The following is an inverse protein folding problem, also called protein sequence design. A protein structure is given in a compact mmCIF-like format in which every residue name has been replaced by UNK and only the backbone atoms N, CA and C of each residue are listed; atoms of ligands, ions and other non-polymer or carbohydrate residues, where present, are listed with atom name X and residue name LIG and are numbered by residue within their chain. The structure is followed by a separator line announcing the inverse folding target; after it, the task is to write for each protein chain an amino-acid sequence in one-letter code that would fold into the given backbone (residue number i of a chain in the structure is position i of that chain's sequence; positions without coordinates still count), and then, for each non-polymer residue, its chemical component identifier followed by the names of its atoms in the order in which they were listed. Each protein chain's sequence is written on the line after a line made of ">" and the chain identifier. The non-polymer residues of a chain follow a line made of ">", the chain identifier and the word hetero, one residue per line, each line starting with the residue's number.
data_IF_835867563688
#
_entry.id   IF_835867563688
#
_cell.length_a   1.000
_cell.length_b   1.000
_cell.length_c   1.000
_cell.angle_alpha   90.00
_cell.angle_beta   90.00
_cell.angle_gamma   90.00
#
_symmetry.space_group_name_H-M   'P 1'
#
loop_
_entity.id
_entity.type
_entity.pdbx_description
1 polymer ?
#
# COMPACT_ATOMS: atom_id res chain seq x y z
N UNK A 1 -18.80 3.00 21.51
CA UNK A 1 -19.73 3.58 20.64
C UNK A 1 -19.92 2.59 19.39
N UNK A 2 -19.36 2.79 18.45
CA UNK A 2 -19.49 1.81 17.18
C UNK A 2 -18.95 0.82 17.86
N UNK A 3 -17.72 0.21 18.06
CA UNK A 3 -16.76 -1.09 18.06
C UNK A 3 -17.70 -1.97 19.01
N UNK A 4 -18.30 -1.27 20.21
CA UNK A 4 -19.18 -2.05 20.87
C UNK A 4 -20.95 -2.43 20.39
N UNK A 5 -21.09 -1.20 19.47
CA UNK A 5 -22.06 -2.20 18.60
C UNK A 5 -21.86 -3.08 17.63
N UNK A 6 -20.65 -3.39 17.30
CA UNK A 6 -20.34 -4.45 16.47
C UNK A 6 -20.19 -5.63 17.59
N UNK A 7 -19.29 -5.60 18.20
CA UNK A 7 -18.82 -6.39 19.35
C UNK A 7 -20.12 -7.06 19.65
N UNK A 8 -21.34 -6.40 20.19
CA UNK A 8 -22.48 -6.49 20.85
C UNK A 8 -23.45 -7.38 19.92
N UNK A 9 -22.83 -7.23 18.23
CA UNK A 9 -23.53 -7.62 16.95
C UNK A 9 -22.78 -9.28 17.17
N UNK A 10 -22.31 -9.67 17.61
CA UNK A 10 -20.82 -10.69 17.52
C UNK A 10 -20.13 -10.47 16.75
N UNK A 11 -20.29 -9.82 15.82
CA UNK A 11 -18.82 -9.71 14.35
C UNK A 11 -17.75 -9.62 15.14
N UNK A 12 -16.77 -10.42 14.36
CA UNK A 12 -15.42 -10.26 14.56
C UNK A 12 -15.22 -8.36 13.63
N UNK A 13 -14.04 -7.92 14.82
CA UNK A 13 -13.27 -6.82 13.80
C UNK A 13 -12.25 -6.43 14.46
N UNK A 14 -11.33 -5.87 13.44
CA UNK A 14 -10.15 -5.49 13.36
C UNK A 14 -10.14 -4.11 13.90
N UNK A 15 -9.30 -4.07 14.74
CA UNK A 15 -9.04 -2.52 15.33
C UNK A 15 -7.89 -2.23 15.11
N UNK A 16 -7.31 -1.26 14.49
CA UNK A 16 -5.80 -0.43 14.23
C UNK A 16 -6.14 1.32 14.90
N UNK A 17 -4.09 1.37 15.34
CA UNK A 17 -4.39 2.63 15.90
C UNK A 17 -4.31 3.26 14.51
N UNK A 18 -4.65 5.09 14.51
CA UNK A 18 -4.80 5.98 13.68
C UNK A 18 -3.47 6.32 13.30
N UNK A 19 -2.85 6.27 12.34
CA UNK A 19 -1.33 6.85 12.25
C UNK A 19 -1.16 7.70 11.40
N UNK A 20 -1.29 8.97 11.99
CA UNK A 20 -1.89 10.42 12.34
C UNK A 20 -0.83 10.87 10.82
N UNK A 21 0.36 10.60 10.65
CA UNK A 21 0.99 10.73 9.75
C UNK A 21 0.72 10.80 8.35
N UNK A 22 -0.10 10.45 8.18
CA UNK A 22 -1.06 9.93 6.77
C UNK A 22 -1.90 10.79 6.84
N UNK A 23 -2.37 11.57 7.06
CA UNK A 23 -3.07 13.14 6.66
C UNK A 23 -2.05 13.90 5.98
N UNK A 24 -0.81 14.22 5.99
CA UNK A 24 0.41 14.94 5.24
C UNK A 24 1.00 14.62 4.84
N UNK A 25 1.64 12.66 5.15
CA UNK A 25 2.51 12.06 3.83
C UNK A 25 2.10 11.17 3.33
N UNK A 26 0.47 10.91 3.19
CA UNK A 26 -0.06 9.67 2.33
C UNK A 26 0.61 8.24 2.75
N UNK A 27 0.27 7.14 1.91
CA UNK A 27 1.10 6.19 1.66
C UNK A 27 2.35 6.06 0.71
N UNK A 28 3.12 5.39 0.77
CA UNK A 28 3.96 5.40 -0.28
C UNK A 28 3.82 3.20 -0.35
N UNK A 29 3.36 3.51 -1.39
CA UNK A 29 2.93 2.40 -2.62
C UNK A 29 4.62 1.81 -3.36
N UNK A 30 5.02 0.93 -2.47
CA UNK A 30 5.88 -0.05 -3.52
C UNK A 30 5.59 -0.92 -4.38
N UNK A 31 6.57 -1.24 -5.53
CA UNK A 31 5.65 -2.24 -6.39
C UNK A 31 7.06 -2.76 -6.57
N UNK A 32 7.00 -4.30 -6.71
CA UNK A 32 8.17 -5.49 -6.76
C UNK A 32 7.38 -6.08 -8.42
N UNK A 33 7.85 -6.24 -9.48
CA UNK A 33 7.45 -7.09 -10.06
C UNK A 33 8.92 -7.97 -10.63
N UNK A 34 8.30 -9.38 -10.30
CA UNK A 34 9.08 -10.22 -10.23
C UNK A 34 10.30 -10.08 -9.62
N UNK A 35 11.32 -10.77 -9.09
CA UNK A 35 12.35 -10.20 -7.58
C UNK A 35 12.77 -8.79 -7.66
N UNK A 36 12.63 -7.91 -8.59
CA UNK A 36 13.12 -6.44 -8.41
C UNK A 36 12.20 -5.52 -8.24
N UNK A 37 12.84 -4.50 -7.81
CA UNK A 37 11.72 -3.28 -7.40
C UNK A 37 11.48 -2.24 -8.98
N UNK A 38 9.80 -2.33 -9.06
CA UNK A 38 9.98 -1.66 -10.15
C UNK A 38 9.40 -0.44 -10.11
N UNK A 39 8.70 0.16 -9.52
CA UNK A 39 8.29 1.50 -9.17
C UNK A 39 7.82 2.13 -8.20
N UNK A 40 7.01 2.77 -7.70
CA UNK A 40 6.32 3.40 -6.50
C UNK A 40 5.60 4.58 -6.68
N UNK A 41 4.74 5.08 -6.18
CA UNK A 41 3.49 6.13 -6.16
C UNK A 41 3.36 6.19 -4.90
N UNK A 42 2.60 7.31 -4.95
CA UNK A 42 1.82 7.90 -3.86
C UNK A 42 0.59 8.16 -3.46
N UNK A 43 0.06 7.59 -2.81
CA UNK A 43 -1.42 7.61 -2.22
C UNK A 43 -1.62 7.99 -1.03
N UNK A 44 -2.77 9.22 -1.75
CA UNK A 44 -3.01 10.78 -0.64
C UNK A 44 -4.50 9.85 0.21
N UNK A 45 -4.47 10.40 1.84
CA UNK A 45 -5.44 10.02 2.50
C UNK A 45 -6.79 9.85 1.80
N UNK A 46 -7.61 8.20 2.07
CA UNK A 46 -8.99 7.83 1.87
C UNK A 46 -9.66 8.62 2.90
N UNK A 47 -9.35 9.01 3.78
CA UNK A 47 -10.44 8.80 5.13
C UNK A 47 -9.46 9.57 6.27
N UNK A 48 -9.80 10.74 6.43
CA UNK A 48 -9.19 12.11 7.75
C UNK A 48 -10.02 11.62 9.02
N UNK A 49 -9.72 12.25 10.28
CA UNK A 49 -10.22 12.25 11.40
C UNK A 49 -11.19 12.76 11.16
N UNK A 50 -12.76 12.96 11.77
CA UNK A 50 -13.77 13.94 11.41
C UNK A 50 -14.35 13.62 10.59
N UNK A 51 -13.68 12.87 9.23
CA UNK A 51 -14.36 12.75 7.96
C UNK A 51 -15.97 12.18 8.05
N UNK A 52 -16.76 12.58 7.25
CA UNK A 52 -18.01 11.86 7.53
C UNK A 52 -18.16 11.14 6.51
N UNK A 53 -19.78 10.02 6.47
CA UNK A 53 -19.77 9.30 5.26
C UNK A 53 -19.93 9.61 3.81
N UNK A 54 -18.34 9.21 3.48
CA UNK A 54 -18.81 9.65 2.07
C UNK A 54 -19.53 8.44 1.17
N UNK A 55 -20.17 9.73 0.23
CA UNK A 55 -21.31 9.38 -0.94
C UNK A 55 -20.91 8.69 -1.76
N UNK A 56 -20.53 7.25 -1.94
CA UNK A 56 -20.06 6.52 -3.49
C UNK A 56 -19.71 5.24 -2.93
N UNK A 57 -19.68 3.99 -4.15
CA UNK A 57 -18.83 3.21 -3.80
C UNK A 57 -17.28 3.06 -3.40
N UNK A 58 -16.62 4.32 -3.91
CA UNK A 58 -15.43 4.25 -3.51
C UNK A 58 -14.93 5.71 -3.30
N UNK A 59 -14.21 5.55 -2.53
CA UNK A 59 -13.44 7.01 -2.44
C UNK A 59 -12.26 7.74 -3.50
N UNK A 60 -12.41 8.87 -4.19
CA UNK A 60 -11.16 8.83 -5.11
C UNK A 60 -9.92 8.95 -4.59
N UNK A 61 -8.86 8.23 -5.22
CA UNK A 61 -7.88 7.92 -4.71
C UNK A 61 -7.13 8.71 -5.23
N UNK A 62 -6.02 9.97 -4.31
CA UNK A 62 -5.01 10.77 -4.80
C UNK A 62 -3.54 9.95 -5.32
N UNK A 63 -3.66 9.75 -6.52
CA UNK A 63 -2.69 8.70 -6.84
C UNK A 63 -1.65 9.89 -7.50
N UNK A 64 -0.18 9.73 -7.69
CA UNK A 64 0.76 10.47 -7.97
C UNK A 64 2.46 9.62 -8.18
N UNK A 65 2.85 9.79 -8.96
CA UNK A 65 4.36 9.33 -9.10
C UNK A 65 5.21 9.83 -7.90
N UNK A 66 6.12 8.53 -6.96
CA UNK A 66 7.09 9.20 -6.02
C UNK A 66 8.13 7.62 -6.10
N UNK A 67 8.99 8.75 -5.60
CA UNK A 67 10.50 8.02 -5.57
C UNK A 67 10.60 7.69 -4.04
N UNK A 68 10.03 6.57 -3.53
CA UNK A 68 10.57 6.30 -2.28
C UNK A 68 12.01 6.80 -1.86
N UNK A 69 12.36 7.08 -0.46
CA UNK A 69 13.22 7.17 0.64
C UNK A 69 14.13 6.38 0.78
N UNK A 70 15.41 6.22 1.44
CA UNK A 70 16.39 5.25 1.76
C UNK A 70 15.73 4.06 3.00
N UNK A 71 14.29 5.23 3.91
CA UNK A 71 14.31 4.15 4.74
C UNK A 71 12.84 3.16 4.84
N UNK A 72 11.98 4.11 3.79
CA UNK A 72 11.34 3.19 2.74
C UNK A 72 11.32 1.98 2.02
N UNK A 73 12.63 2.01 1.06
CA UNK A 73 13.68 0.64 0.18
C UNK A 73 13.97 -0.27 1.17
N UNK A 74 14.17 0.57 2.25
CA UNK A 74 15.04 -0.90 3.06
C UNK A 74 13.69 -1.41 3.79
N UNK A 75 12.62 -0.91 4.43
CA UNK A 75 11.57 -1.51 4.80
C UNK A 75 10.63 -1.82 3.85
N UNK A 76 10.56 -1.68 2.80
CA UNK A 76 9.82 -2.64 1.60
C UNK A 76 10.67 -3.94 1.32
N UNK A 77 11.77 -4.01 0.89
CA UNK A 77 13.25 -4.60 0.78
C UNK A 77 13.11 -5.89 1.57
N UNK A 78 12.86 -5.49 2.89
CA UNK A 78 12.72 -6.55 4.08
C UNK A 78 11.55 -7.27 3.90
N UNK A 79 10.62 -6.37 3.66
CA UNK A 79 9.10 -7.20 3.46
C UNK A 79 9.15 -8.08 2.78
N UNK A 80 10.02 -7.57 1.10
CA UNK A 80 9.75 -8.52 0.06
C UNK A 80 10.69 -9.71 0.11
N UNK A 81 11.79 -9.61 1.04
CA UNK A 81 12.45 -10.59 1.72
C UNK A 81 12.02 -11.44 2.41
N UNK A 82 10.97 -11.77 2.72
CA UNK A 82 9.48 -12.78 3.61
C UNK A 82 8.99 -13.34 2.43
N UNK A 83 8.59 -12.59 1.81
CA UNK A 83 8.11 -13.94 0.26
C UNK A 83 8.48 -13.95 -0.77
N UNK A 84 10.06 -13.36 -0.79
CA UNK A 84 10.85 -14.20 -2.17
C UNK A 84 10.96 -15.23 -2.14
N UNK A 85 10.70 -16.09 -1.35
CA UNK A 85 10.93 -17.35 -1.67
C UNK A 85 9.21 -18.20 -2.02
N UNK A 86 8.75 -17.88 -2.25
CA UNK A 86 7.25 -18.37 -3.03
C UNK A 86 7.57 -17.65 -4.50
N UNK A 87 8.23 -16.27 -4.65
CA UNK A 87 8.51 -16.24 -6.36
C UNK A 87 7.55 -15.48 -6.87
N UNK A 88 6.70 -14.63 -6.09
CA UNK A 88 5.64 -13.27 -6.38
C UNK A 88 5.95 -13.48 -7.91
N UNK A 89 4.98 -12.89 -8.99
CA UNK A 89 4.47 -12.16 -10.20
C UNK A 89 5.30 -10.62 -9.90
N UNK A 90 3.89 -10.29 -8.98
CA UNK A 90 4.42 -8.81 -8.70
C UNK A 90 4.21 -8.91 -7.10
N UNK A 91 4.27 -7.87 -6.45
CA UNK A 91 4.07 -7.32 -4.92
C UNK A 91 3.72 -5.76 -4.65
N UNK A 92 2.66 -5.73 -4.16
CA UNK A 92 2.63 -4.45 -3.67
C UNK A 92 2.50 -4.03 -2.28
N UNK A 93 3.70 -3.54 -1.71
CA UNK A 93 3.99 -2.94 -0.25
C UNK A 93 3.86 -1.65 -0.11
N UNK A 94 2.59 -1.37 0.85
CA UNK A 94 1.97 0.08 1.20
C UNK A 94 2.71 -0.03 2.36
N UNK A 95 3.58 1.36 2.36
CA UNK A 95 4.17 2.01 3.52
C UNK A 95 3.23 3.23 4.48
N UNK A 96 3.39 3.65 5.58
CA UNK A 96 3.06 4.62 6.65
C UNK A 96 3.61 4.99 7.31
N UNK A 97 3.99 6.07 7.58
CA UNK A 97 4.60 6.98 8.59
C UNK A 97 4.11 6.77 9.59
N UNK A 98 4.70 6.03 11.09
CA UNK A 98 4.19 6.44 12.67
C UNK A 98 4.16 8.40 12.79
N UNK A 99 3.89 8.02 14.85
CA UNK A 99 4.10 9.59 14.93
C UNK A 99 5.77 10.27 14.78
N UNK A 100 6.70 8.86 14.59
CA UNK A 100 7.70 9.33 14.86
C UNK A 100 8.48 9.49 13.23
N UNK A 101 7.86 9.57 12.43
CA UNK A 101 8.27 9.35 10.78
C UNK A 101 9.36 8.39 10.50
N UNK A 102 8.93 7.08 11.45
CA UNK A 102 9.66 5.95 11.26
C UNK A 102 8.76 5.37 9.71
N UNK A 103 8.86 4.73 8.70
CA UNK A 103 7.97 3.92 7.90
C UNK A 103 8.03 2.64 8.46
N UNK A 104 6.74 2.14 8.43
CA UNK A 104 6.35 0.89 8.24
C UNK A 104 5.60 0.30 7.43
N UNK A 105 5.07 -1.38 7.53
CA UNK A 105 4.46 -1.85 6.67
C UNK A 105 2.86 -1.70 7.02
N UNK A 106 2.20 -1.03 6.49
CA UNK A 106 0.70 -1.16 6.12
C UNK A 106 -0.02 -2.20 5.43
N UNK A 107 0.59 -2.70 4.41
CA UNK A 107 -0.42 -3.47 3.82
C UNK A 107 0.92 -4.06 2.85
N UNK A 108 0.37 -5.87 2.56
CA UNK A 108 1.65 -6.73 1.76
C UNK A 108 0.21 -6.95 0.68
N UNK A 109 -0.01 -6.86 -0.90
CA UNK A 109 -0.54 -7.30 -1.20
C UNK A 109 0.10 -7.90 -2.44
N UNK A 110 -0.65 -8.93 -2.54
CA UNK A 110 0.41 -10.13 -3.52
C UNK A 110 -1.14 -10.98 -4.58
N UNK A 111 -1.89 -10.76 -4.60
CA UNK A 111 -3.71 -10.47 -5.45
C UNK A 111 -4.12 -9.15 -5.89
N UNK A 112 -4.31 -9.36 -6.63
CA UNK A 112 -5.39 -7.92 -7.63
C UNK A 112 -4.97 -6.76 -6.90
N UNK A 113 -3.51 -6.43 -6.68
CA UNK A 113 -3.10 -5.12 -6.62
C UNK A 113 -3.54 -3.96 -7.70
N UNK A 114 -3.58 -3.19 -7.25
CA UNK A 114 -3.51 -1.87 -8.77
C UNK A 114 -2.09 -1.41 -8.54
N UNK A 115 -1.58 -1.78 -9.62
CA UNK A 115 -0.13 -1.65 -9.77
C UNK A 115 0.04 0.11 -10.46
N UNK A 116 -0.94 0.61 -11.09
CA UNK A 116 -1.05 2.01 -11.65
C UNK A 116 0.05 2.13 -12.67
N UNK A 117 0.33 1.72 -13.60
CA UNK A 117 0.96 1.69 -14.68
C UNK A 117 1.22 3.05 -15.43
N UNK A 118 -0.06 3.80 -15.17
CA UNK A 118 0.00 5.03 -15.68
C UNK A 118 0.80 5.87 -14.97
N UNK A 119 1.45 5.91 -13.85
CA UNK A 119 2.67 6.43 -13.11
C UNK A 119 3.91 5.87 -13.67
N UNK A 120 3.82 4.63 -14.24
CA UNK A 120 5.07 4.35 -14.38
C UNK A 120 5.28 3.23 -15.86
N UNK A 121 5.27 4.05 -17.04
CA UNK A 121 4.80 3.33 -17.94
C UNK A 121 5.62 2.23 -18.26
N UNK A 122 6.61 2.53 -18.70
CA UNK A 122 7.99 1.57 -18.76
C UNK A 122 7.62 -0.29 -17.85
N UNK A 123 6.91 0.08 -16.51
CA UNK A 123 6.47 -1.30 -15.49
C UNK A 123 5.51 -2.05 -16.32
N UNK A 124 4.43 -2.02 -17.73
CA UNK A 124 3.70 -2.38 -18.20
C UNK A 124 4.54 -3.44 -19.11
N UNK A 125 5.61 -2.78 -19.34
CA UNK A 125 6.80 -3.87 -20.00
C UNK A 125 7.39 -4.86 -19.64
N UNK A 126 7.87 -4.31 -18.28
CA UNK A 126 8.56 -5.32 -17.21
C UNK A 126 7.68 -6.27 -16.46
N UNK A 127 6.30 -5.78 -16.66
CA UNK A 127 5.23 -6.70 -15.98
C UNK A 127 5.10 -7.72 -17.38
N UNK A 128 4.90 -7.51 -18.63
CA UNK A 128 4.66 -8.05 -19.70
C UNK A 128 5.74 -9.44 -20.08
N UNK A 129 6.94 -9.16 -19.83
CA UNK A 129 8.10 -10.15 -19.88
C UNK A 129 8.40 -11.15 -18.51
N UNK A 130 7.88 -10.48 -17.29
CA UNK A 130 7.94 -11.41 -16.11
C UNK A 130 6.95 -12.61 -15.88
N UNK A 131 5.77 -11.81 -17.18
CA UNK A 131 4.76 -12.66 -17.14
C UNK A 131 5.25 -13.96 -18.20
N UNK A 132 6.19 -13.80 -18.99
CA UNK A 132 6.60 -14.53 -20.38
C UNK A 132 7.60 -15.44 -19.89
N UNK A 133 7.99 -15.21 -18.28
CA UNK A 133 9.19 -16.04 -17.79
C UNK A 133 8.54 -16.63 -16.72
N UNK A 134 7.56 -16.44 -16.26
CA UNK A 134 6.89 -17.61 -15.27
C UNK A 134 5.79 -18.70 -15.30
#
# INVERSE_FOLDING_TARGET
>A
AHLERLLAAGRSTMLQPYLDRVDEHGETAVVYIGASYSHAFHKGPLLRLGDGLVSGLFAPEQIKPREPDAAERRVAAAAFGFIAGASPLYARIDLIRNGRCESGVLELELTEPSLYFLHAPDAAFRFADALLEA
#
